data_IF_574853100886
#
_entry.id   IF_574853100886
#
_cell.length_a   1.000
_cell.length_b   1.000
_cell.length_c   1.000
_cell.angle_alpha   90.00
_cell.angle_beta   90.00
_cell.angle_gamma   90.00
#
_symmetry.space_group_name_H-M   'P 1'
#
loop_
_entity.id
_entity.type
_entity.pdbx_description
1 polymer ?
#
# COMPACT_ATOMS: atom_id res chain seq x y z
N UNK A 1 28.21 12.02 -23.92
CA UNK A 1 26.93 11.33 -24.25
C UNK A 1 26.81 11.22 -22.37
N UNK A 2 25.49 12.16 -21.93
CA UNK A 2 25.47 11.62 -20.86
C UNK A 2 24.38 10.26 -20.52
N UNK A 3 25.03 9.58 -19.74
CA UNK A 3 24.41 8.15 -19.02
C UNK A 3 23.06 8.98 -18.71
N UNK A 4 21.82 8.13 -19.41
CA UNK A 4 20.10 8.39 -18.24
C UNK A 4 20.38 7.46 -17.36
N UNK A 5 20.62 8.52 -16.37
CA UNK A 5 19.96 7.78 -15.07
C UNK A 5 19.02 7.85 -14.41
N UNK A 6 18.52 6.30 -14.33
CA UNK A 6 17.27 6.28 -13.59
C UNK A 6 17.27 6.07 -12.09
N UNK A 7 15.75 6.53 -11.89
CA UNK A 7 15.75 6.49 -10.38
C UNK A 7 14.85 5.39 -10.02
N UNK A 8 15.16 4.90 -8.91
CA UNK A 8 13.91 3.46 -8.97
C UNK A 8 13.34 3.67 -7.41
N UNK A 9 12.16 3.61 -7.46
CA UNK A 9 11.33 3.90 -6.96
C UNK A 9 10.31 2.77 -6.19
N UNK A 10 10.48 2.10 -4.89
CA UNK A 10 10.06 0.77 -4.65
C UNK A 10 8.56 0.88 -3.90
N UNK A 11 7.72 0.05 -4.29
CA UNK A 11 6.16 0.32 -3.74
C UNK A 11 5.99 -1.46 -3.78
N UNK A 12 4.70 -1.10 -2.48
CA UNK A 12 4.25 -2.53 -2.52
C UNK A 12 3.38 -2.90 -3.70
N UNK A 13 3.17 -4.32 -4.24
CA UNK A 13 2.12 -4.28 -5.58
C UNK A 13 1.16 -3.96 -5.17
N UNK A 14 0.63 -3.96 -4.02
CA UNK A 14 -1.08 -3.22 -4.16
C UNK A 14 -1.09 -1.82 -4.40
N UNK A 15 0.35 -1.08 -4.44
CA UNK A 15 -0.06 0.32 -5.10
C UNK A 15 -0.07 0.11 -6.57
N UNK A 16 0.54 -0.85 -6.74
CA UNK A 16 0.97 -1.00 -8.61
C UNK A 16 -0.01 -1.75 -8.80
N UNK A 17 -0.79 -1.91 -10.25
CA UNK A 17 -1.33 -2.70 -11.23
C UNK A 17 -0.55 -2.75 -12.95
N UNK A 18 -0.32 -3.56 -13.34
CA UNK A 18 0.08 -3.84 -14.32
C UNK A 18 -0.97 -4.50 -15.21
N UNK A 19 -0.05 -3.97 -16.91
CA UNK A 19 -1.08 -4.65 -17.81
C UNK A 19 -2.83 -4.24 -17.54
N UNK A 20 -2.88 -2.80 -17.48
CA UNK A 20 -4.43 -2.55 -17.13
C UNK A 20 -4.79 -2.10 -18.97
N UNK A 21 -5.79 -3.35 -19.61
CA UNK A 21 -6.49 -3.13 -20.44
C UNK A 21 -7.10 -1.69 -20.90
N UNK A 22 -7.13 -1.04 -21.88
CA UNK A 22 -7.42 0.19 -23.01
C UNK A 22 -7.69 -0.15 -24.08
N UNK A 23 -9.01 0.50 -24.67
CA UNK A 23 -8.94 0.44 -26.12
C UNK A 23 -8.81 1.77 -26.54
N UNK A 24 -7.75 1.99 -27.45
CA UNK A 24 -7.32 3.29 -28.30
C UNK A 24 -8.39 3.77 -29.30
N UNK A 25 -8.95 4.78 -28.77
CA UNK A 25 -9.76 5.40 -29.51
C UNK A 25 -9.72 5.74 -30.75
N UNK A 26 -8.46 6.22 -30.87
CA UNK A 26 -7.55 6.55 -32.59
C UNK A 26 -7.47 5.37 -33.19
N UNK A 27 -7.15 4.13 -32.77
CA UNK A 27 -6.72 2.66 -33.72
C UNK A 27 -7.55 1.92 -33.71
N UNK A 28 -8.69 1.70 -32.53
CA UNK A 28 -9.33 0.76 -31.76
C UNK A 28 -8.64 -0.96 -31.55
N UNK A 29 -7.26 -0.32 -31.88
CA UNK A 29 -6.46 -1.17 -30.81
C UNK A 29 -6.27 -1.53 -29.08
N UNK A 30 -6.48 -2.55 -28.72
CA UNK A 30 -6.61 -2.77 -27.16
C UNK A 30 -4.74 -2.82 -26.96
N UNK A 31 -4.59 -1.57 -26.41
CA UNK A 31 -3.29 -1.48 -25.70
C UNK A 31 -3.05 -2.06 -24.20
N UNK A 32 -1.85 -2.17 -23.53
CA UNK A 32 -1.93 -2.13 -22.03
C UNK A 32 -1.13 -0.64 -21.29
N UNK A 33 -1.42 -0.74 -19.95
CA UNK A 33 -0.44 0.22 -19.45
C UNK A 33 -0.27 0.09 -18.08
N UNK A 34 0.38 0.22 -17.33
CA UNK A 34 0.86 0.41 -15.85
C UNK A 34 0.38 1.44 -15.48
N UNK A 35 -0.14 1.18 -14.13
CA UNK A 35 -0.49 2.25 -12.90
C UNK A 35 0.22 2.16 -11.86
N UNK A 36 0.91 3.39 -11.06
CA UNK A 36 1.36 3.17 -9.29
C UNK A 36 0.65 3.90 -9.32
N UNK A 37 0.21 3.99 -7.64
CA UNK A 37 -0.39 5.17 -6.81
C UNK A 37 0.24 5.13 -5.59
N UNK A 38 0.83 6.45 -4.88
CA UNK A 38 1.40 6.47 -4.13
C UNK A 38 0.79 6.01 -2.36
N UNK A 39 1.24 5.55 -1.66
CA UNK A 39 0.75 5.50 -0.25
C UNK A 39 0.42 6.76 0.27
N UNK A 40 -0.24 6.75 1.18
CA UNK A 40 -0.78 7.87 2.18
C UNK A 40 0.38 7.94 2.92
N UNK A 41 0.51 9.44 3.37
CA UNK A 41 1.84 9.80 4.36
C UNK A 41 2.96 10.45 3.35
N UNK A 42 3.06 10.32 1.94
CA UNK A 42 4.02 10.58 1.46
C UNK A 42 3.29 12.19 0.98
N UNK A 43 4.61 12.84 0.98
CA UNK A 43 4.38 14.23 1.30
C UNK A 43 5.77 15.57 0.56
N UNK A 44 5.06 15.61 -0.59
CA UNK A 44 6.22 16.60 -1.33
C UNK A 44 5.96 17.78 -1.40
N UNK A 45 7.39 18.59 -1.11
CA UNK A 45 6.98 20.07 -1.21
C UNK A 45 5.60 20.87 -0.11
N UNK A 46 5.49 19.68 1.26
CA UNK A 46 4.53 20.36 1.88
C UNK A 46 2.55 19.80 1.52
N UNK A 47 2.73 19.09 0.37
CA UNK A 47 1.36 18.29 -0.25
C UNK A 47 1.59 16.81 -0.09
N UNK A 48 0.68 16.44 0.49
CA UNK A 48 0.11 15.05 0.53
C UNK A 48 -0.38 14.47 -0.16
N UNK A 49 0.47 14.09 -1.08
CA UNK A 49 0.16 13.26 -2.72
C UNK A 49 0.13 11.75 -2.43
N UNK A 50 -0.22 11.51 -1.41
CA UNK A 50 -1.15 9.60 -1.14
C UNK A 50 -2.70 9.95 -2.34
N UNK A 51 -2.86 8.83 -2.96
CA UNK A 51 -3.89 8.86 -3.69
C UNK A 51 -3.28 9.45 -5.24
N UNK A 52 -2.10 10.40 -5.14
CA UNK A 52 -1.76 10.45 -6.75
C UNK A 52 -1.64 9.10 -7.45
N UNK A 53 -1.87 8.91 -8.55
CA UNK A 53 -1.18 7.76 -9.32
C UNK A 53 -0.74 8.74 -10.79
N UNK A 54 0.68 7.38 -11.25
CA UNK A 54 1.45 7.66 -12.21
C UNK A 54 1.34 6.44 -13.28
N UNK A 55 1.59 6.60 -14.37
CA UNK A 55 1.71 5.98 -15.29
C UNK A 55 3.32 5.32 -15.69
N UNK A 56 3.98 4.04 -14.90
CA UNK A 56 5.18 4.04 -15.54
C UNK A 56 5.62 3.23 -16.61
N UNK A 57 6.23 3.19 -17.35
CA UNK A 57 6.36 2.46 -18.76
C UNK A 57 6.83 1.27 -18.16
N UNK A 58 7.58 1.10 -17.44
CA UNK A 58 8.40 -0.45 -16.77
C UNK A 58 7.83 -0.51 -15.03
N UNK A 59 7.68 -1.64 -15.16
CA UNK A 59 7.32 -2.40 -13.79
C UNK A 59 8.38 -3.42 -13.42
N UNK A 60 9.27 -3.82 -12.71
CA UNK A 60 10.12 -5.08 -12.43
C UNK A 60 9.60 -5.62 -10.92
N UNK A 61 9.99 -6.84 -10.94
CA UNK A 61 10.16 -7.09 -9.35
C UNK A 61 11.53 -6.61 -8.72
N UNK A 62 10.94 -6.01 -7.37
CA UNK A 62 12.34 -6.03 -6.62
C UNK A 62 13.55 -6.70 -6.49
N UNK A 63 14.76 -6.67 -6.30
CA UNK A 63 15.71 -7.09 -6.21
C UNK A 63 16.44 -7.30 -4.75
N UNK A 64 15.74 -6.41 -4.26
CA UNK A 64 16.69 -6.34 -3.20
C UNK A 64 15.59 -6.32 -1.82
N UNK A 65 14.28 -6.31 -2.23
CA UNK A 65 13.37 -6.29 -1.46
C UNK A 65 12.34 -7.97 -1.27
N UNK A 66 11.04 -7.85 -0.40
CA UNK A 66 10.46 -9.24 -0.74
C UNK A 66 9.82 -9.23 -2.44
N UNK A 67 9.12 -10.46 -2.63
CA UNK A 67 8.06 -10.11 -4.01
C UNK A 67 7.20 -9.53 -3.62
N UNK A 68 6.78 -9.12 -2.62
CA UNK A 68 5.58 -8.02 -2.61
C UNK A 68 5.78 -6.80 -2.88
N UNK A 69 7.13 -6.74 -3.45
CA UNK A 69 7.51 -4.88 -3.86
C UNK A 69 7.54 -5.00 -4.93
N UNK A 70 7.70 -4.19 -5.87
CA UNK A 70 7.78 -3.70 -6.94
C UNK A 70 9.09 -2.27 -7.54
N UNK A 71 9.91 -2.56 -8.64
CA UNK A 71 10.97 -1.78 -8.59
C UNK A 71 10.32 -0.66 -9.67
N UNK A 72 10.30 0.54 -9.82
CA UNK A 72 9.98 0.90 -11.01
C UNK A 72 11.08 1.86 -11.58
N UNK A 73 11.34 1.83 -12.71
CA UNK A 73 12.51 2.56 -12.83
C UNK A 73 11.76 3.95 -14.01
N UNK A 74 12.25 4.80 -13.48
CA UNK A 74 11.89 6.58 -13.77
C UNK A 74 13.51 6.87 -14.30
N UNK A 75 13.52 7.99 -15.32
CA UNK A 75 14.05 8.82 -15.69
C UNK A 75 14.37 9.90 -14.79
N UNK A 76 15.28 9.93 -14.59
CA UNK A 76 15.77 10.76 -13.43
C UNK A 76 16.10 12.73 -14.07
N UNK A 77 15.92 12.73 -15.29
CA UNK A 77 15.95 14.28 -16.04
C UNK A 77 14.49 14.47 -15.83
N UNK A 78 13.48 13.50 -16.24
CA UNK A 78 12.33 13.91 -16.68
C UNK A 78 11.03 13.85 -15.58
N UNK A 79 10.51 14.49 -15.31
CA UNK A 79 9.06 15.00 -14.44
C UNK A 79 8.21 13.94 -14.83
N UNK A 80 7.67 13.66 -13.42
CA UNK A 80 6.42 12.77 -13.73
C UNK A 80 5.10 13.37 -13.05
N UNK A 81 4.26 13.07 -14.30
CA UNK A 81 2.95 13.71 -13.76
C UNK A 81 2.43 12.95 -12.88
N UNK A 82 1.80 13.17 -11.71
CA UNK A 82 1.16 12.68 -10.79
C UNK A 82 -0.35 13.46 -10.88
N UNK A 83 -1.24 12.26 -11.05
CA UNK A 83 -2.83 12.61 -10.99
C UNK A 83 -4.25 11.73 -9.97
N UNK A 84 -4.73 12.79 -9.75
CA UNK A 84 -5.83 12.27 -8.56
C UNK A 84 -7.19 12.85 -9.49
N UNK A 85 -8.08 11.89 -9.21
CA UNK A 85 -9.28 12.22 -9.46
C UNK A 85 -9.70 13.83 -8.21
N UNK A 86 -10.89 14.46 -8.41
CA UNK A 86 -11.00 15.66 -8.06
C UNK A 86 -12.78 14.63 -7.19
N UNK A 87 -12.76 14.56 -5.76
CA UNK A 87 -14.01 13.88 -5.41
C UNK A 87 -14.81 15.49 -4.77
N UNK A 88 -15.82 14.99 -5.11
CA UNK A 88 -17.07 15.84 -4.08
C UNK A 88 -17.10 15.10 -2.13
N UNK A 89 -18.05 15.87 -1.89
CA UNK A 89 -18.09 16.00 -0.49
C UNK A 89 -18.57 14.64 -0.37
N UNK A 90 -19.48 13.54 -0.88
CA UNK A 90 -20.09 12.48 -1.21
C UNK A 90 -18.58 11.47 -1.82
N UNK A 91 -17.54 11.93 -2.21
CA UNK A 91 -16.63 11.17 -2.45
C UNK A 91 -17.30 10.87 -3.49
N UNK A 92 -17.76 10.81 -4.44
CA UNK A 92 -17.98 11.06 -6.27
C UNK A 92 -17.49 11.86 -7.03
N UNK A 93 -16.51 11.83 -8.02
CA UNK A 93 -16.15 12.16 -9.42
C UNK A 93 -16.62 13.63 -9.47
N UNK A 94 -16.12 14.57 -9.66
CA UNK A 94 -16.56 16.16 -10.11
C UNK A 94 -16.08 15.73 -11.31
N UNK A 95 -16.98 16.18 -12.29
CA UNK A 95 -17.16 16.34 -13.50
C UNK A 95 -16.94 17.99 -14.08
N UNK A 96 -15.56 18.00 -15.30
CA UNK A 96 -15.69 19.24 -15.67
C UNK A 96 -16.74 19.76 -16.72
N UNK A 97 -16.86 20.80 -17.57
CA UNK A 97 -17.50 21.55 -18.34
C UNK A 97 -17.91 20.47 -19.30
N UNK A 98 -17.35 19.15 -20.06
CA UNK A 98 -17.44 18.32 -20.82
C UNK A 98 -17.89 16.99 -20.34
N UNK A 99 -18.24 16.84 -18.97
CA UNK A 99 -18.84 16.17 -18.48
C UNK A 99 -17.69 14.73 -18.18
N UNK A 100 -16.33 15.29 -18.15
CA UNK A 100 -15.11 14.04 -17.86
C UNK A 100 -14.73 14.21 -16.09
N UNK A 101 -14.11 13.38 -15.31
CA UNK A 101 -13.88 13.44 -14.12
C UNK A 101 -12.24 14.54 -14.42
N UNK A 102 -13.08 15.40 -13.56
CA UNK A 102 -11.77 16.67 -13.24
C UNK A 102 -10.80 15.79 -12.12
N UNK A 103 -9.32 16.02 -12.93
CA UNK A 103 -8.27 16.00 -12.14
C UNK A 103 -7.44 16.51 -11.58
N UNK A 104 -6.87 16.27 -10.99
CA UNK A 104 -5.75 17.19 -10.35
C UNK A 104 -4.15 16.99 -10.71
N UNK A 105 -3.80 17.25 -11.10
CA UNK A 105 -2.24 17.17 -11.60
C UNK A 105 -0.86 17.75 -10.71
N UNK A 106 -0.25 16.94 -10.67
CA UNK A 106 0.95 17.60 -10.42
C UNK A 106 2.17 17.37 -11.15
N UNK A 107 3.37 17.85 -11.44
CA UNK A 107 4.43 17.59 -11.99
C UNK A 107 5.73 17.30 -10.97
N UNK A 108 6.48 16.41 -10.36
CA UNK A 108 7.47 15.88 -9.65
C UNK A 108 8.44 15.39 -10.00
N UNK A 109 9.85 15.17 -9.40
CA UNK A 109 10.80 14.97 -9.71
C UNK A 109 11.05 13.44 -9.67
N UNK A 110 11.45 12.70 -10.56
CA UNK A 110 11.61 11.58 -9.34
C UNK A 110 12.34 10.78 -8.56
N UNK A 111 13.15 11.74 -8.18
CA UNK A 111 14.20 12.11 -6.90
C UNK A 111 13.34 12.24 -5.37
N UNK A 112 12.56 13.34 -6.26
CA UNK A 112 11.20 13.58 -5.11
C UNK A 112 10.55 13.08 -4.58
N UNK A 113 9.85 11.68 -5.68
CA UNK A 113 9.01 11.00 -5.20
C UNK A 113 9.56 9.85 -4.09
N UNK A 114 11.57 9.21 -4.76
CA UNK A 114 11.77 9.10 -3.80
C UNK A 114 12.14 8.90 -2.63
N UNK A 115 12.50 10.09 -2.87
CA UNK A 115 13.35 10.63 -1.09
C UNK A 115 11.26 10.83 -0.23
N UNK A 116 10.54 11.19 -0.98
CA UNK A 116 9.17 11.17 -0.03
C UNK A 116 8.90 9.84 0.57
N UNK A 117 8.63 8.93 -0.64
CA UNK A 117 8.35 7.81 -0.14
C UNK A 117 9.04 6.83 0.85
N UNK A 118 10.85 7.05 1.02
CA UNK A 118 11.66 6.85 1.86
C UNK A 118 11.13 7.79 3.04
N UNK A 119 11.13 8.57 3.22
CA UNK A 119 11.04 9.47 4.23
C UNK A 119 9.48 9.17 4.92
N UNK A 120 8.52 8.88 4.43
CA UNK A 120 7.05 8.08 5.22
C UNK A 120 7.54 6.67 5.64
N UNK A 121 8.03 5.93 5.21
CA UNK A 121 8.45 4.68 5.40
C UNK A 121 9.42 4.73 6.54
N UNK A 122 10.47 5.67 6.94
CA UNK A 122 10.94 5.99 8.10
C UNK A 122 10.22 6.44 9.07
N UNK A 123 9.79 7.14 8.60
CA UNK A 123 8.44 7.94 9.88
C UNK A 123 7.38 6.61 10.49
N UNK A 124 6.80 5.45 9.70
CA UNK A 124 6.13 4.46 9.56
C UNK A 124 6.88 3.18 10.72
N UNK A 125 8.26 3.52 10.77
CA UNK A 125 9.01 2.32 11.38
C UNK A 125 9.14 2.88 12.65
N UNK A 126 9.79 4.13 12.97
CA UNK A 126 10.03 4.80 14.03
C UNK A 126 8.54 5.28 14.64
N UNK A 127 7.33 5.11 14.17
CA UNK A 127 5.78 5.39 15.17
C UNK A 127 5.77 3.82 15.67
N UNK A 128 6.50 2.60 14.54
CA UNK A 128 6.23 1.42 15.19
C UNK A 128 7.07 1.05 16.76
N UNK A 129 8.47 1.69 16.68
CA UNK A 129 9.05 1.37 17.41
C UNK A 129 8.64 1.75 18.42
N UNK A 130 8.34 3.17 18.56
CA UNK A 130 7.98 3.69 20.04
C UNK A 130 6.89 3.65 20.23
N UNK A 131 5.85 2.83 19.48
CA UNK A 131 4.59 1.82 20.46
C UNK A 131 4.71 0.71 20.64
N UNK A 132 5.64 0.35 20.41
CA UNK A 132 6.45 -0.91 20.93
C UNK A 132 7.26 -0.95 21.98
N UNK A 133 8.02 0.17 22.56
CA UNK A 133 8.73 0.99 23.62
C UNK A 133 7.44 1.19 24.27
N UNK A 134 6.54 1.95 24.26
CA UNK A 134 5.85 2.98 25.62
C UNK A 134 4.92 1.24 25.91
N UNK A 135 4.48 -0.03 25.00
CA UNK A 135 3.71 -0.93 25.64
C UNK A 135 5.12 -1.65 26.06
N UNK A 136 5.90 -1.98 26.13
CA UNK A 136 7.23 -2.45 27.54
C UNK A 136 7.13 -1.95 28.74
N UNK A 137 6.83 -0.38 28.59
CA UNK A 137 6.78 0.22 29.26
C UNK A 137 5.88 -0.12 30.34
N UNK A 138 5.13 -0.49 30.18
CA UNK A 138 3.26 -1.01 30.96
C UNK A 138 3.53 -1.59 32.23
N UNK A 139 3.91 -1.52 33.28
CA UNK A 139 3.61 -2.52 34.54
C UNK A 139 3.28 -3.91 34.50
N UNK A 140 4.52 -4.19 34.14
CA UNK A 140 4.31 -6.48 34.21
C UNK A 140 3.46 -6.62 35.34
N UNK A 141 3.00 -6.20 36.56
CA UNK A 141 1.93 -6.25 37.49
C UNK A 141 0.54 -6.37 36.84
N UNK A 142 0.56 -5.62 36.15
CA UNK A 142 -0.94 -4.71 35.22
C UNK A 142 -1.26 -6.18 34.14
N UNK A 143 -0.14 -7.03 33.66
CA UNK A 143 -0.32 -7.58 32.88
C UNK A 143 -0.31 -9.27 33.12
N UNK A 144 0.12 -9.44 34.07
CA UNK A 144 0.25 -11.01 34.16
C UNK A 144 -0.39 -11.83 34.54
N UNK A 145 -1.03 -11.40 35.45
CA UNK A 145 -1.20 -12.74 36.32
C UNK A 145 -2.92 -12.75 35.54
N UNK A 146 -3.63 -11.10 35.13
CA UNK A 146 -4.64 -11.95 34.37
C UNK A 146 -4.66 -12.54 33.15
N UNK A 147 -3.84 -12.13 32.34
CA UNK A 147 -3.82 -12.66 31.16
C UNK A 147 -3.09 -14.41 31.31
N UNK A 148 -2.53 -14.25 31.94
CA UNK A 148 -1.50 -15.88 32.02
C UNK A 148 -3.24 -17.01 32.68
N UNK A 149 -4.00 -16.05 33.61
CA UNK A 149 -4.96 -16.49 34.06
C UNK A 149 -5.89 -17.23 32.98
N UNK A 150 -6.52 -16.33 32.25
CA UNK A 150 -7.33 -16.43 30.85
C UNK A 150 -7.01 -17.33 30.07
N UNK A 151 -5.58 -17.04 29.65
CA UNK A 151 -5.02 -18.19 28.48
C UNK A 151 -5.17 -19.95 28.95
N UNK A 152 -4.79 -19.86 30.25
CA UNK A 152 -5.15 -21.34 30.78
C UNK A 152 -7.03 -21.14 30.78
N UNK A 153 -7.92 -20.52 31.37
CA UNK A 153 -8.98 -21.26 31.23
C UNK A 153 -9.34 -21.03 29.74
N UNK A 154 -8.69 -20.63 28.84
CA UNK A 154 -9.22 -20.16 27.51
C UNK A 154 -8.79 -21.75 26.37
N UNK A 155 -7.40 -22.49 26.86
CA UNK A 155 -6.84 -23.25 27.06
C UNK A 155 -7.44 -24.68 27.13
N UNK A 156 -8.30 -24.73 28.09
CA UNK A 156 -8.86 -25.65 28.67
C UNK A 156 -10.35 -25.71 28.69
N UNK A 157 -10.60 -25.05 28.02
CA UNK A 157 -12.34 -25.14 27.22
C UNK A 157 -11.86 -25.36 25.91
N UNK A 158 -10.83 -24.68 24.95
CA UNK A 158 -11.22 -25.30 23.67
C UNK A 158 -10.94 -26.50 23.72
N UNK A 159 -10.28 -26.94 24.66
CA UNK A 159 -9.72 -28.42 24.63
C UNK A 159 -10.69 -29.42 24.84
N UNK A 160 -11.40 -28.89 25.99
CA UNK A 160 -12.71 -29.76 26.72
C UNK A 160 -13.57 -29.76 25.46
N UNK A 161 -14.19 -28.89 24.64
CA UNK A 161 -14.74 -28.55 23.46
C UNK A 161 -14.98 -29.23 22.47
N UNK A 162 -13.09 -29.57 22.18
CA UNK A 162 -13.16 -30.28 20.81
C UNK A 162 -13.40 -31.78 21.19
N UNK A 163 -13.12 -32.02 22.42
CA UNK A 163 -13.37 -33.49 22.87
C UNK A 163 -14.75 -33.56 22.76
N UNK A 164 -15.68 -33.19 23.24
CA UNK A 164 -17.09 -33.46 23.31
C UNK A 164 -17.20 -33.00 21.65
N UNK A 165 -17.05 -32.34 20.74
CA UNK A 165 -17.39 -32.04 19.55
C UNK A 165 -17.03 -33.51 18.73
N UNK A 166 -15.51 -33.72 18.77
CA UNK A 166 -15.22 -35.13 18.34
C UNK A 166 -16.52 -36.37 18.95
N UNK A 167 -16.37 -36.30 19.28
CA UNK A 167 -17.67 -37.69 19.74
C UNK A 167 -18.99 -37.51 18.73
N UNK A 168 -19.07 -36.06 19.11
CA UNK A 168 -20.70 -36.68 18.23
C UNK A 168 -20.25 -36.90 16.84
N UNK A 169 -19.63 -37.03 16.17
CA UNK A 169 -19.19 -37.27 15.09
C UNK A 169 -19.98 -38.73 15.42
N UNK A 170 -19.35 -39.40 16.11
CA UNK A 170 -19.90 -40.38 16.01
C UNK A 170 -20.77 -40.90 15.31
N UNK A 171 -21.71 -40.13 15.72
CA UNK A 171 -22.50 -40.18 15.58
C UNK A 171 -22.98 -40.57 14.27
N UNK A 172 -22.38 -39.80 13.67
CA UNK A 172 -22.76 -40.06 12.74
C UNK A 172 -22.42 -41.60 12.12
N UNK A 173 -22.33 -42.69 12.69
CA UNK A 173 -22.96 -43.13 12.23
C UNK A 173 -23.52 -44.41 12.11
N UNK A 174 -24.54 -43.80 12.73
CA UNK A 174 -25.26 -44.79 12.21
C UNK A 174 -26.29 -44.87 11.55
#
# INVERSE_FOLDING_TARGET
MTEKKNTYITLHKNFVRTDIEYVDKATGETKTFNAATLPKGVVIDGIDVGGYQFSPLFVNESRYRAESFRDIPLLSDREVWLKRSVLDAEGNPVLDEFGKPEKDTMKVMPAQIKEAIDKQRSDYLQARTSEREQAKEVPKSERGLGDKAADARNGSSALGGQAQAAPQRENARA
#
